data_IF_514451826993
#
_entry.id   IF_514451826993
#
_cell.length_a   1.000
_cell.length_b   1.000
_cell.length_c   1.000
_cell.angle_alpha   90.00
_cell.angle_beta   90.00
_cell.angle_gamma   90.00
#
_symmetry.space_group_name_H-M   'P 1'
#
loop_
_entity.id
_entity.type
_entity.pdbx_description
1 polymer ?
#
# COMPACT_ATOMS: atom_id res chain seq x y z
N UNK A 1 16.08 25.64 22.28
CA UNK A 1 15.42 26.82 23.32
C UNK A 1 14.19 26.58 23.46
N UNK A 2 13.95 27.02 25.17
CA UNK A 2 12.73 26.71 25.77
C UNK A 2 11.40 28.18 25.23
N UNK A 3 10.42 28.50 24.92
CA UNK A 3 9.58 29.03 23.89
C UNK A 3 9.42 29.65 25.15
N UNK A 4 9.68 31.49 24.71
CA UNK A 4 9.67 32.60 25.58
C UNK A 4 8.43 33.11 25.37
N UNK A 5 7.59 32.31 26.09
CA UNK A 5 5.92 32.94 25.61
C UNK A 5 5.82 34.71 27.13
N UNK A 6 5.02 35.85 26.19
CA UNK A 6 5.00 36.81 27.04
C UNK A 6 4.02 36.63 28.19
N UNK A 7 4.35 37.52 29.31
CA UNK A 7 3.59 37.06 30.71
C UNK A 7 2.06 37.93 30.72
N UNK A 8 1.41 38.11 29.15
CA UNK A 8 0.10 38.29 29.27
C UNK A 8 -0.84 37.89 29.08
N UNK A 9 -1.84 37.93 29.69
CA UNK A 9 -3.20 36.83 29.57
C UNK A 9 -3.75 36.81 28.56
N UNK A 10 -3.79 35.59 27.79
CA UNK A 10 -4.15 35.54 26.20
C UNK A 10 -5.71 36.06 26.22
N UNK A 11 -6.47 35.98 27.13
CA UNK A 11 -7.39 36.31 27.29
C UNK A 11 -8.01 38.07 26.58
N UNK A 12 -6.83 38.88 26.64
CA UNK A 12 -6.62 40.00 26.11
C UNK A 12 -6.64 40.56 24.77
N UNK A 13 -5.91 39.50 24.22
CA UNK A 13 -5.59 39.63 22.66
C UNK A 13 -6.42 39.35 21.63
N UNK A 14 -6.23 40.51 20.47
CA UNK A 14 -7.44 39.95 19.67
C UNK A 14 -7.22 38.92 18.78
N UNK A 15 -8.33 38.52 17.95
CA UNK A 15 -8.02 37.40 17.18
C UNK A 15 -6.56 37.28 16.38
N UNK A 16 -6.14 38.56 15.75
CA UNK A 16 -5.16 38.93 14.69
C UNK A 16 -3.88 38.58 15.61
N UNK A 17 -3.95 39.39 16.64
CA UNK A 17 -2.72 39.13 17.67
C UNK A 17 -2.50 37.90 17.92
N UNK A 18 -3.42 36.75 18.26
CA UNK A 18 -3.42 35.54 18.52
C UNK A 18 -2.63 34.53 17.23
N UNK A 19 -3.49 34.94 16.22
CA UNK A 19 -3.32 34.41 14.96
C UNK A 19 -1.47 34.64 14.45
N UNK A 20 -1.17 35.77 15.10
CA UNK A 20 0.42 36.04 14.92
C UNK A 20 1.51 35.61 15.75
N UNK A 21 0.92 35.27 16.93
CA UNK A 21 1.33 34.59 18.08
C UNK A 21 1.57 33.55 17.79
N UNK A 22 0.62 32.49 17.41
CA UNK A 22 0.66 31.03 16.87
C UNK A 22 1.58 30.61 15.76
N UNK A 23 1.39 31.52 14.99
CA UNK A 23 2.04 31.25 13.35
C UNK A 23 3.54 31.98 13.69
N UNK A 24 4.10 32.34 14.98
CA UNK A 24 5.54 32.67 15.27
C UNK A 24 5.94 31.56 15.82
N UNK A 25 5.27 30.84 16.72
CA UNK A 25 5.79 29.74 17.76
C UNK A 25 5.13 28.13 16.63
N UNK A 26 4.89 27.53 15.88
CA UNK A 26 4.83 26.91 15.15
C UNK A 26 4.58 25.57 15.79
N UNK A 27 3.12 25.55 16.31
CA UNK A 27 2.75 24.26 16.48
C UNK A 27 1.08 24.49 16.07
N UNK A 28 0.35 23.14 16.00
CA UNK A 28 -0.94 22.94 15.22
C UNK A 28 -1.71 22.61 16.36
N UNK A 29 -3.21 23.07 15.82
CA UNK A 29 -4.50 22.65 17.07
C UNK A 29 -4.09 21.62 18.00
N UNK A 30 -3.50 22.21 19.09
CA UNK A 30 -3.65 21.81 20.39
C UNK A 30 -5.52 21.59 21.32
N UNK A 31 -4.54 20.62 21.93
CA UNK A 31 -6.27 19.65 23.01
C UNK A 31 -6.76 20.83 23.97
N UNK A 32 -6.23 22.33 24.29
CA UNK A 32 -6.69 23.26 24.87
C UNK A 32 -8.30 23.53 23.94
N UNK A 33 -8.09 23.65 22.91
CA UNK A 33 -9.15 24.22 22.10
C UNK A 33 -10.32 22.78 22.12
N UNK A 34 -10.42 21.54 22.16
CA UNK A 34 -10.71 20.33 22.52
C UNK A 34 -11.84 20.54 23.90
N UNK A 35 -10.89 21.29 24.78
CA UNK A 35 -11.72 21.30 26.22
C UNK A 35 -11.93 22.95 25.70
N UNK A 36 -11.90 23.58 25.39
CA UNK A 36 -12.68 25.22 25.45
C UNK A 36 -14.25 24.74 24.69
N UNK A 37 -14.25 23.95 23.71
CA UNK A 37 -14.93 23.59 23.00
C UNK A 37 -16.64 22.28 24.29
N UNK A 38 -15.68 21.45 24.69
CA UNK A 38 -16.61 20.82 25.67
C UNK A 38 -17.07 21.33 26.79
N UNK A 39 -16.46 22.50 27.42
CA UNK A 39 -16.90 23.64 28.27
C UNK A 39 -17.70 24.37 27.91
N UNK A 40 -17.64 24.61 26.60
CA UNK A 40 -19.14 25.74 25.88
C UNK A 40 -20.34 24.90 26.10
N UNK A 41 -20.14 23.52 25.34
CA UNK A 41 -21.43 23.10 25.46
C UNK A 41 -22.15 22.46 26.88
N UNK A 42 -21.16 22.54 27.74
CA UNK A 42 -21.61 22.08 29.14
C UNK A 42 -22.63 23.20 30.02
N UNK A 43 -22.61 24.32 29.69
CA UNK A 43 -23.43 25.38 30.38
C UNK A 43 -24.68 25.78 30.41
N UNK A 44 -25.34 25.15 29.17
CA UNK A 44 -26.54 25.01 29.42
C UNK A 44 -27.75 24.17 29.30
N UNK A 45 -27.90 23.62 31.05
CA UNK A 45 -28.91 22.95 31.27
C UNK A 45 -28.99 22.51 32.81
N UNK A 46 -29.32 23.87 33.27
CA UNK A 46 -30.59 23.53 34.22
C UNK A 46 -31.28 23.68 34.34
N UNK A 47 -32.33 22.62 34.95
CA UNK A 47 -33.98 23.00 35.32
C UNK A 47 -34.55 21.81 33.96
N UNK A 48 -35.07 20.74 33.79
CA UNK A 48 -36.65 20.32 33.99
C UNK A 48 -36.39 18.68 34.19
N UNK A 49 -37.62 18.48 34.59
CA UNK A 49 -38.25 17.13 35.05
C UNK A 49 -37.88 16.38 34.16
N UNK A 50 -37.85 15.05 35.42
CA UNK A 50 -38.01 13.49 33.91
C UNK A 50 -39.41 13.40 33.32
N UNK A 51 -38.82 12.91 32.43
CA UNK A 51 -39.86 11.72 31.05
C UNK A 51 -38.69 11.37 30.09
N UNK A 52 -38.96 10.26 29.97
CA UNK A 52 -38.45 9.64 29.18
C UNK A 52 -38.26 9.92 27.06
N UNK A 53 -37.62 10.61 26.63
CA UNK A 53 -37.61 9.98 25.58
C UNK A 53 -36.06 11.18 24.65
N UNK A 54 -35.17 10.03 24.08
CA UNK A 54 -34.14 11.28 22.80
C UNK A 54 -33.79 12.64 23.43
N UNK A 55 -31.90 12.10 23.21
CA UNK A 55 -31.45 12.96 22.25
C UNK A 55 -30.32 12.88 21.69
N UNK A 56 -30.28 12.85 20.48
CA UNK A 56 -29.33 12.59 19.45
C UNK A 56 -28.82 14.06 19.61
N UNK A 57 -27.45 13.67 19.18
CA UNK A 57 -26.94 14.90 19.32
C UNK A 57 -26.11 15.68 17.90
N UNK A 58 -27.12 16.53 17.19
CA UNK A 58 -26.38 17.38 15.85
C UNK A 58 -25.65 17.57 16.05
N UNK A 59 -24.11 17.55 15.49
CA UNK A 59 -23.36 18.85 15.79
C UNK A 59 -22.90 19.04 14.20
N UNK A 60 -23.20 20.32 13.62
CA UNK A 60 -23.27 20.71 12.40
C UNK A 60 -21.90 21.34 12.21
N UNK A 61 -20.97 20.64 11.30
CA UNK A 61 -20.25 21.54 10.52
C UNK A 61 -20.81 21.63 9.07
N UNK A 62 -20.95 22.46 8.34
CA UNK A 62 -21.21 22.27 6.96
C UNK A 62 -19.42 22.59 6.08
N UNK A 63 -19.25 21.68 4.87
CA UNK A 63 -19.20 22.07 3.77
C UNK A 63 -19.20 20.74 2.94
N UNK A 64 -20.29 20.81 1.73
CA UNK A 64 -20.76 19.84 0.73
C UNK A 64 -21.02 18.38 1.31
N UNK A 65 -22.28 18.23 0.97
CA UNK A 65 -22.95 17.28 1.20
C UNK A 65 -22.89 16.35 2.83
N UNK A 66 -23.84 16.98 3.86
CA UNK A 66 -24.30 15.78 4.73
C UNK A 66 -24.87 14.53 4.24
N UNK A 67 -24.48 13.61 3.68
CA UNK A 67 -25.25 12.21 2.94
C UNK A 67 -25.68 11.62 4.80
N UNK A 68 -26.19 12.50 5.97
CA UNK A 68 -26.25 12.12 7.76
C UNK A 68 -27.74 11.09 6.99
N UNK A 69 -27.32 9.96 6.61
CA UNK A 69 -28.12 8.70 6.49
C UNK A 69 -28.52 7.92 7.49
N UNK A 70 -29.57 8.65 8.64
CA UNK A 70 -29.43 7.42 10.26
C UNK A 70 -30.83 6.43 9.46
N UNK A 71 -29.99 5.28 10.13
CA UNK A 71 -30.22 3.88 10.56
C UNK A 71 -30.69 3.59 11.67
N UNK A 72 -31.16 4.20 12.60
CA UNK A 72 -32.00 4.53 13.52
C UNK A 72 -33.12 3.21 14.00
N UNK A 73 -32.61 2.05 14.34
CA UNK A 73 -33.24 1.21 14.86
C UNK A 73 -32.65 0.70 16.11
N UNK A 74 -33.34 0.45 17.36
CA UNK A 74 -33.32 0.53 18.79
C UNK A 74 -31.73 -0.21 19.42
N UNK A 75 -30.98 -1.42 17.91
CA UNK A 75 -29.70 -2.13 18.79
C UNK A 75 -28.65 -1.35 17.63
N UNK A 76 -28.95 -0.73 16.56
CA UNK A 76 -27.42 -0.54 15.67
C UNK A 76 -27.79 1.06 15.33
N UNK A 77 -26.70 1.55 15.19
CA UNK A 77 -26.46 3.02 15.12
C UNK A 77 -25.47 3.29 13.66
N UNK A 78 -25.67 3.72 12.93
CA UNK A 78 -24.64 3.81 12.07
C UNK A 78 -24.40 5.29 11.43
N UNK A 79 -23.42 5.82 11.77
CA UNK A 79 -23.12 7.19 10.89
C UNK A 79 -22.51 7.58 9.69
N UNK A 80 -22.66 8.16 8.73
CA UNK A 80 -21.43 8.08 7.15
C UNK A 80 -21.10 9.44 7.70
N UNK A 81 -19.89 10.23 7.75
CA UNK A 81 -19.57 11.28 7.88
C UNK A 81 -18.93 11.56 7.11
N UNK A 82 -19.01 11.97 5.88
CA UNK A 82 -18.33 12.67 4.62
C UNK A 82 -17.76 14.23 4.84
N UNK A 83 -15.69 14.01 5.33
CA UNK A 83 -15.40 15.09 5.31
C UNK A 83 -14.20 15.41 4.43
N UNK A 84 -14.93 16.06 2.97
CA UNK A 84 -13.44 16.71 1.81
C UNK A 84 -13.54 14.66 1.14
N UNK A 85 -12.38 14.02 1.32
CA UNK A 85 -12.33 12.97 0.97
C UNK A 85 -11.92 11.83 1.67
N UNK A 86 -12.41 12.40 3.14
CA UNK A 86 -12.15 11.00 4.07
C UNK A 86 -13.85 10.77 4.15
N UNK A 87 -14.35 9.51 3.88
CA UNK A 87 -15.35 8.76 4.62
C UNK A 87 -15.57 7.80 5.85
N UNK A 88 -16.13 8.80 7.20
CA UNK A 88 -16.01 8.21 8.42
C UNK A 88 -16.93 6.88 8.43
N UNK A 89 -17.02 5.93 8.78
CA UNK A 89 -18.33 5.06 9.21
C UNK A 89 -18.16 4.18 9.98
N UNK A 90 -18.85 5.23 11.87
CA UNK A 90 -18.87 4.86 12.46
C UNK A 90 -19.88 3.71 13.61
N UNK A 91 -19.73 2.84 13.39
CA UNK A 91 -20.73 1.56 13.64
C UNK A 91 -20.87 1.29 14.94
N UNK A 92 -22.19 1.99 15.73
CA UNK A 92 -22.27 1.32 17.36
C UNK A 92 -23.37 0.22 17.05
N UNK A 93 -23.26 0.19 18.48
CA UNK A 93 -24.45 -1.61 18.60
C UNK A 93 -24.14 -1.31 19.96
N UNK A 94 -25.35 -1.86 20.22
CA UNK A 94 -25.93 -1.87 22.36
C UNK A 94 -26.26 -3.59 22.33
N UNK A 95 -25.64 -4.26 23.20
CA UNK A 95 -25.63 -5.33 23.44
C UNK A 95 -26.17 -6.16 22.72
N UNK A 96 -25.07 -7.00 22.11
CA UNK A 96 -25.78 -8.55 21.53
C UNK A 96 -24.40 -9.84 21.60
N UNK A 97 -25.26 -11.24 21.57
CA UNK A 97 -24.48 -12.32 21.64
C UNK A 97 -24.29 -12.48 20.73
N UNK A 98 -23.20 -12.25 19.66
CA UNK A 98 -22.51 -12.75 18.59
C UNK A 98 -22.24 -14.22 18.79
N UNK A 99 -22.98 -14.47 17.11
CA UNK A 99 -23.10 -16.23 16.85
C UNK A 99 -21.32 -16.18 16.38
N UNK A 100 -20.59 -17.51 16.00
CA UNK A 100 -20.06 -17.52 14.65
C UNK A 100 -21.21 -17.87 14.14
N UNK A 101 -20.69 -16.92 12.89
CA UNK A 101 -21.57 -17.02 11.24
C UNK A 101 -20.07 -17.40 9.88
N UNK A 102 -20.59 -18.05 9.16
CA UNK A 102 -19.67 -17.98 7.58
C UNK A 102 -20.31 -17.21 6.84
N UNK A 103 -19.97 -16.73 5.70
CA UNK A 103 -20.43 -15.65 4.95
C UNK A 103 -19.97 -16.95 3.42
N UNK A 104 -21.42 -16.63 3.12
CA UNK A 104 -21.46 -17.59 1.72
C UNK A 104 -22.10 -16.21 -0.05
N UNK A 105 -21.92 -16.73 -0.87
CA UNK A 105 -22.32 -16.12 -2.09
C UNK A 105 -23.48 -17.05 -2.69
N UNK A 106 -24.50 -16.83 -3.21
CA UNK A 106 -25.18 -17.62 -4.02
C UNK A 106 -25.26 -16.95 -5.24
N UNK A 107 -25.13 -15.54 -5.27
CA UNK A 107 -24.20 -15.17 -7.00
C UNK A 107 -23.16 -14.61 -7.07
N UNK A 108 -22.09 -15.40 -8.22
CA UNK A 108 -21.07 -14.91 -8.46
C UNK A 108 -21.38 -14.08 -9.56
N UNK A 109 -20.46 -13.60 -10.21
CA UNK A 109 -20.25 -13.18 -11.70
C UNK A 109 -19.71 -14.12 -12.40
N UNK A 110 -20.04 -14.51 -13.96
CA UNK A 110 -19.80 -15.22 -14.64
C UNK A 110 -18.23 -15.10 -14.41
N UNK A 111 -17.01 -16.02 -14.59
CA UNK A 111 -15.74 -16.26 -15.19
C UNK A 111 -15.04 -15.88 -13.60
N UNK A 112 -15.66 -15.61 -12.47
CA UNK A 112 -15.04 -15.17 -11.29
C UNK A 112 -14.77 -16.50 -10.43
N UNK A 113 -13.67 -16.64 -10.12
CA UNK A 113 -13.47 -18.06 -9.14
C UNK A 113 -13.14 -17.55 -8.06
N UNK A 114 -13.49 -18.28 -7.23
CA UNK A 114 -13.02 -17.95 -5.28
C UNK A 114 -11.46 -18.52 -5.16
N UNK A 115 -11.30 -17.48 -4.50
CA UNK A 115 -9.52 -17.07 -3.86
C UNK A 115 -9.61 -17.46 -2.64
N UNK A 116 -8.81 -17.40 -1.37
CA UNK A 116 -8.52 -17.68 -0.03
C UNK A 116 -9.55 -18.10 0.56
N UNK A 117 -9.81 -19.05 0.45
CA UNK A 117 -10.92 -20.00 1.63
C UNK A 117 -12.69 -19.12 1.10
N UNK A 118 -12.86 -18.56 -0.11
CA UNK A 118 -14.09 -17.82 -0.63
C UNK A 118 -14.36 -16.29 -0.42
N UNK A 119 -13.38 -15.76 0.30
CA UNK A 119 -13.96 -14.24 0.73
C UNK A 119 -13.62 -13.42 -0.39
N UNK A 120 -12.51 -14.01 -1.56
CA UNK A 120 -12.06 -12.93 -2.30
C UNK A 120 -12.51 -14.15 -3.68
N UNK A 121 -12.98 -13.31 -5.09
CA UNK A 121 -13.37 -13.62 -6.21
C UNK A 121 -12.90 -12.87 -7.21
N UNK A 122 -12.50 -13.53 -7.75
CA UNK A 122 -11.40 -12.87 -9.21
C UNK A 122 -11.66 -13.44 -10.56
N UNK A 123 -11.01 -13.03 -11.29
CA UNK A 123 -10.82 -13.62 -13.05
C UNK A 123 -9.35 -14.28 -12.79
N UNK A 124 -8.91 -15.65 -13.13
CA UNK A 124 -8.26 -16.64 -12.70
C UNK A 124 -6.88 -15.94 -13.58
N UNK A 125 -7.09 -14.94 -15.07
CA UNK A 125 -6.35 -14.29 -15.57
C UNK A 125 -6.32 -12.98 -15.13
N UNK A 126 -6.80 -12.08 -14.54
CA UNK A 126 -6.43 -10.94 -13.62
C UNK A 126 -6.97 -10.42 -12.57
N UNK A 127 -6.21 -10.60 -11.17
CA UNK A 127 -6.62 -10.28 -10.32
C UNK A 127 -7.01 -9.14 -10.18
N UNK A 128 -7.32 -8.21 -10.42
CA UNK A 128 -7.79 -6.60 -10.49
C UNK A 128 -9.09 -6.54 -10.58
N UNK A 129 -9.65 -7.41 -11.12
CA UNK A 129 -11.04 -7.55 -11.69
C UNK A 129 -11.79 -8.77 -10.56
N UNK A 130 -12.90 -8.10 -9.93
CA UNK A 130 -13.91 -8.57 -8.90
C UNK A 130 -14.31 -8.33 -7.66
N UNK A 131 -14.37 -9.14 -6.54
CA UNK A 131 -14.79 -8.39 -5.42
C UNK A 131 -14.17 -9.21 -3.85
N UNK A 132 -13.58 -8.46 -2.95
CA UNK A 132 -13.38 -9.05 -1.82
C UNK A 132 -14.05 -8.90 -0.44
N UNK A 133 -14.32 -9.98 0.61
CA UNK A 133 -15.27 -9.34 1.22
C UNK A 133 -15.33 -9.93 3.06
N UNK A 134 -15.48 -9.16 3.87
CA UNK A 134 -15.14 -9.52 5.30
C UNK A 134 -16.44 -9.43 6.03
N UNK A 135 -16.30 -10.01 7.06
CA UNK A 135 -17.56 -9.53 8.31
C UNK A 135 -16.81 -9.16 9.70
N UNK A 136 -17.38 -7.73 9.66
CA UNK A 136 -16.96 -7.03 11.04
C UNK A 136 -18.12 -7.26 12.09
N UNK A 137 -17.28 -7.35 13.17
CA UNK A 137 -18.19 -7.54 14.34
C UNK A 137 -18.13 -6.64 15.36
N UNK A 138 -19.23 -5.50 14.98
CA UNK A 138 -18.58 -4.51 16.20
C UNK A 138 -19.06 -4.79 17.67
N UNK A 139 -17.87 -4.49 18.52
CA UNK A 139 -18.13 -5.02 19.76
C UNK A 139 -18.96 -3.62 20.64
N UNK A 140 -18.76 -2.77 20.49
CA UNK A 140 -19.27 -1.06 20.57
C UNK A 140 -19.66 -0.05 19.71
N UNK A 141 -18.80 1.05 20.01
CA UNK A 141 -18.74 1.51 18.51
C UNK A 141 -16.93 1.40 18.04
N UNK A 142 -17.43 1.22 16.59
CA UNK A 142 -16.28 1.03 16.06
C UNK A 142 -16.38 2.23 15.06
N UNK A 143 -15.05 2.82 14.62
CA UNK A 143 -14.92 3.76 13.59
C UNK A 143 -14.25 3.33 12.34
N UNK A 144 -14.61 3.22 10.89
CA UNK A 144 -13.62 3.00 9.67
C UNK A 144 -13.77 3.53 9.22
N UNK A 145 -12.49 4.23 8.74
CA UNK A 145 -11.87 5.63 8.18
C UNK A 145 -11.88 5.24 6.91
N UNK A 146 -12.44 5.80 5.58
CA UNK A 146 -12.27 5.35 3.90
C UNK A 146 -11.61 6.71 2.91
N UNK A 147 -10.39 6.87 3.44
CA UNK A 147 -10.03 8.09 2.54
C UNK A 147 -10.12 7.96 0.78
N UNK A 148 -9.70 8.68 -0.06
CA UNK A 148 -10.29 9.08 -1.06
C UNK A 148 -11.38 8.64 -1.57
N UNK A 149 -12.28 8.85 -0.69
CA UNK A 149 -13.88 8.81 -0.42
C UNK A 149 -14.25 10.26 -2.02
N UNK A 150 -15.02 9.72 -2.60
CA UNK A 150 -15.69 11.32 -3.27
C UNK A 150 -17.34 11.05 -3.12
N UNK A 151 -17.80 9.72 -2.62
CA UNK A 151 -19.07 9.89 -2.59
C UNK A 151 -20.07 9.00 -1.41
N UNK A 152 -21.38 8.84 -0.80
CA UNK A 152 -22.42 7.88 -0.37
C UNK A 152 -23.03 7.58 -1.11
N UNK A 153 -23.36 6.26 -1.41
CA UNK A 153 -24.66 5.95 -1.69
C UNK A 153 -25.60 5.28 -0.78
N UNK A 154 -27.11 5.35 -0.37
CA UNK A 154 -27.63 4.43 0.69
C UNK A 154 -28.52 3.53 -0.05
N UNK A 155 -28.87 2.27 -0.10
CA UNK A 155 -29.73 1.47 -0.46
C UNK A 155 -30.43 0.41 0.35
N UNK A 156 -31.20 -0.51 -0.54
CA UNK A 156 -31.88 -1.27 0.63
C UNK A 156 -31.55 -2.62 -0.06
N UNK A 157 -30.79 -3.55 0.40
CA UNK A 157 -30.71 -5.09 -0.38
C UNK A 157 -31.05 -6.05 0.29
N UNK A 158 -31.92 -6.78 0.34
CA UNK A 158 -32.85 -8.08 0.74
C UNK A 158 -33.05 -7.60 1.97
N UNK A 159 -33.26 -6.13 1.79
CA UNK A 159 -33.98 -5.92 3.34
C UNK A 159 -32.99 -5.35 4.70
N UNK A 160 -31.89 -5.28 4.38
CA UNK A 160 -30.58 -5.20 4.76
C UNK A 160 -29.87 -3.37 4.24
N UNK A 161 -29.63 -2.18 4.94
CA UNK A 161 -29.21 -1.26 4.48
C UNK A 161 -28.17 -1.38 4.19
N UNK A 162 -27.58 -0.50 3.27
CA UNK A 162 -25.97 -0.63 2.29
C UNK A 162 -26.03 0.06 2.37
N UNK A 163 -24.53 0.58 2.37
CA UNK A 163 -23.99 1.93 1.85
C UNK A 163 -22.70 1.71 0.75
N UNK A 164 -22.84 2.42 0.13
CA UNK A 164 -21.45 2.16 -1.04
C UNK A 164 -20.99 3.41 -1.28
N UNK A 165 -19.62 3.26 -1.06
CA UNK A 165 -19.00 4.78 -0.42
C UNK A 165 -17.75 4.55 -1.94
N UNK A 166 -17.57 5.26 -2.33
CA UNK A 166 -17.30 5.45 -4.08
C UNK A 166 -15.68 6.39 -3.53
N UNK A 167 -14.52 5.90 -4.11
CA UNK A 167 -13.20 6.21 -4.42
C UNK A 167 -12.72 6.56 -5.54
N UNK A 168 -11.56 7.47 -5.21
CA UNK A 168 -11.27 7.92 -6.52
C UNK A 168 -9.83 7.57 -6.26
N UNK A 169 -9.42 6.68 -6.55
CA UNK A 169 -7.64 6.42 -5.99
C UNK A 169 -7.03 5.99 -7.69
N UNK A 170 -5.80 6.17 -8.04
CA UNK A 170 -4.99 6.02 -9.30
C UNK A 170 -4.74 4.65 -9.15
N UNK A 171 -4.61 4.13 -10.46
CA UNK A 171 -3.91 2.47 -9.96
C UNK A 171 -4.36 1.64 -9.54
N UNK A 172 -5.71 1.68 -8.81
CA UNK A 172 -6.50 0.76 -8.11
C UNK A 172 -7.57 0.50 -9.21
N UNK A 173 -8.35 -0.78 -8.70
CA UNK A 173 -9.28 -1.31 -10.51
C UNK A 173 -10.51 -1.48 -8.78
N UNK A 174 -10.59 -1.65 -7.43
CA UNK A 174 -11.43 -1.45 -6.80
C UNK A 174 -12.05 -0.11 -5.91
N UNK A 175 -12.56 0.78 -6.79
CA UNK A 175 -12.94 1.75 -6.08
C UNK A 175 -14.47 2.60 -5.84
N UNK A 176 -14.50 1.18 -4.90
CA UNK A 176 -16.23 0.87 -4.14
C UNK A 176 -15.54 0.19 -3.03
N UNK A 177 -16.32 0.85 -1.84
CA UNK A 177 -16.57 -0.38 -0.62
C UNK A 177 -18.13 0.47 -0.03
N UNK A 178 -18.61 -1.80 -0.37
CA UNK A 178 -20.31 -1.74 0.24
C UNK A 178 -19.87 -2.06 1.67
N UNK A 179 -20.55 -1.39 2.55
CA UNK A 179 -21.24 -2.04 4.25
C UNK A 179 -22.53 -2.29 3.96
N UNK A 180 -22.93 -3.58 4.15
CA UNK A 180 -24.10 -4.01 4.28
C UNK A 180 -24.65 -4.53 5.87
N UNK A 181 -25.54 -4.08 6.53
CA UNK A 181 -25.80 -3.98 7.74
C UNK A 181 -27.00 -5.48 7.69
N UNK A 182 -26.37 -6.39 8.22
CA UNK A 182 -27.14 -7.39 9.12
C UNK A 182 -27.81 -7.39 10.01
N UNK A 183 -29.04 -6.98 10.31
CA UNK A 183 -29.36 -6.80 11.47
C UNK A 183 -29.85 -7.41 12.38
N UNK A 184 -30.33 -9.03 11.68
CA UNK A 184 -30.75 -10.07 12.34
C UNK A 184 -29.64 -10.80 12.86
N UNK A 185 -28.77 -11.10 12.43
CA UNK A 185 -27.66 -12.00 12.63
C UNK A 185 -26.03 -10.94 13.76
N UNK A 186 -26.63 -9.83 13.32
CA UNK A 186 -26.13 -8.86 14.22
C UNK A 186 -24.68 -8.29 13.94
N UNK A 187 -23.93 -8.27 12.35
CA UNK A 187 -22.89 -8.22 12.14
C UNK A 187 -23.06 -7.15 10.68
N UNK A 188 -21.95 -6.76 10.32
CA UNK A 188 -21.72 -6.00 8.87
C UNK A 188 -20.77 -7.25 8.16
N UNK A 189 -21.36 -6.80 6.77
CA UNK A 189 -20.34 -7.27 6.11
C UNK A 189 -19.95 -5.72 4.78
N UNK A 190 -17.85 -6.19 4.76
CA UNK A 190 -17.70 -4.81 4.26
C UNK A 190 -17.53 -5.94 3.27
N UNK A 191 -17.94 -5.35 2.05
CA UNK A 191 -16.93 -5.64 0.38
C UNK A 191 -16.56 -4.63 -0.10
N UNK A 192 -14.82 -4.92 -0.84
CA UNK A 192 -14.56 -4.33 -1.74
C UNK A 192 -15.01 -4.36 -2.86
N UNK A 193 -15.59 -3.94 -3.95
CA UNK A 193 -15.63 -3.89 -5.32
C UNK A 193 -15.45 -3.79 -6.46
N UNK A 194 -14.63 -3.86 -7.41
CA UNK A 194 -13.78 -3.22 -8.60
C UNK A 194 -14.84 -2.34 -9.37
N UNK A 195 -13.92 -1.78 -10.19
CA UNK A 195 -14.60 -0.37 -10.86
C UNK A 195 -15.34 -1.27 -12.28
N UNK A 196 -15.17 -2.33 -12.82
CA UNK A 196 -15.53 -3.15 -13.86
C UNK A 196 -16.81 -3.90 -13.53
N UNK A 197 -17.48 -4.08 -12.51
CA UNK A 197 -18.59 -4.24 -12.00
C UNK A 197 -19.45 -3.12 -11.96
N UNK A 198 -20.59 -3.17 -12.83
CA UNK A 198 -21.16 -2.30 -12.82
C UNK A 198 -22.67 -2.14 -11.62
N UNK A 199 -23.11 -0.98 -11.83
CA UNK A 199 -23.88 -0.80 -9.81
C UNK A 199 -24.95 -2.11 -9.79
N UNK A 200 -25.46 -2.80 -10.96
CA UNK A 200 -26.41 -3.54 -10.98
C UNK A 200 -25.68 -4.92 -10.80
N UNK A 201 -24.39 -5.22 -11.31
CA UNK A 201 -23.87 -6.37 -11.05
C UNK A 201 -23.14 -6.41 -9.05
N UNK A 202 -22.93 -5.34 -8.74
CA UNK A 202 -22.73 -4.80 -7.31
C UNK A 202 -23.65 -5.23 -6.67
N UNK A 203 -24.95 -4.44 -6.75
CA UNK A 203 -26.19 -5.35 -5.96
C UNK A 203 -26.48 -6.16 -6.20
N UNK A 204 -26.46 -7.34 -7.25
CA UNK A 204 -26.47 -8.78 -7.02
C UNK A 204 -25.26 -9.52 -6.18
N UNK A 205 -24.53 -9.08 -6.31
CA UNK A 205 -23.23 -9.65 -5.79
C UNK A 205 -23.67 -9.39 -4.13
N UNK A 206 -24.50 -8.51 -3.41
CA UNK A 206 -24.88 -8.04 -2.17
C UNK A 206 -25.66 -8.65 -1.58
N UNK A 207 -26.60 -8.92 -2.59
CA UNK A 207 -27.92 -9.49 -2.74
C UNK A 207 -27.80 -10.85 -2.89
N UNK A 208 -26.70 -11.67 -3.21
CA UNK A 208 -26.14 -12.63 -2.84
C UNK A 208 -25.95 -13.49 -1.43
N UNK A 209 -25.39 -12.55 -0.59
CA UNK A 209 -24.60 -12.53 0.38
C UNK A 209 -25.66 -13.96 1.12
N UNK A 210 -25.75 -14.63 1.99
CA UNK A 210 -25.71 -15.35 3.01
C UNK A 210 -24.88 -15.54 4.39
N UNK A 211 -25.54 -15.80 5.09
CA UNK A 211 -24.80 -15.48 6.81
C UNK A 211 -25.06 -17.03 7.34
N UNK A 212 -24.51 -17.98 7.05
CA UNK A 212 -24.75 -18.93 8.04
C UNK A 212 -24.30 -19.07 9.13
N UNK A 213 -24.94 -19.94 10.51
CA UNK A 213 -24.26 -20.15 11.59
C UNK A 213 -23.49 -21.23 11.24
N UNK A 214 -21.94 -21.10 12.23
CA UNK A 214 -21.07 -22.11 12.29
C UNK A 214 -19.98 -22.23 13.77
N UNK A 215 -19.04 -22.64 13.87
CA UNK A 215 -18.53 -23.41 14.61
C UNK A 215 -17.38 -22.23 14.93
N UNK A 216 -16.54 -21.62 16.13
CA UNK A 216 -15.92 -20.95 16.52
C UNK A 216 -14.11 -20.91 15.46
N UNK A 217 -14.32 -21.74 15.21
CA UNK A 217 -12.79 -22.49 14.58
C UNK A 217 -13.48 -22.40 12.76
N UNK A 218 -14.71 -22.64 12.89
CA UNK A 218 -14.60 -22.47 10.52
C UNK A 218 -15.34 -21.26 10.95
N UNK A 219 -15.61 -20.11 11.90
CA UNK A 219 -15.91 -18.65 11.85
C UNK A 219 -14.65 -18.09 11.03
N UNK A 220 -14.83 -17.10 10.06
CA UNK A 220 -13.77 -16.71 9.50
C UNK A 220 -13.27 -14.89 10.80
N UNK A 221 -12.13 -15.15 10.09
CA UNK A 221 -11.21 -14.19 10.97
C UNK A 221 -11.51 -13.23 10.87
N UNK A 222 -11.59 -12.12 11.73
CA UNK A 222 -11.59 -10.82 11.23
C UNK A 222 -9.93 -10.47 11.68
N UNK A 223 -9.32 -10.21 10.89
CA UNK A 223 -7.80 -9.57 10.87
C UNK A 223 -8.41 -7.90 11.51
N UNK A 224 -7.97 -7.88 12.73
CA UNK A 224 -7.66 -6.85 13.51
C UNK A 224 -6.91 -5.60 12.20
N UNK A 225 -7.74 -4.48 11.89
CA UNK A 225 -7.46 -3.84 10.95
C UNK A 225 -6.43 -2.70 11.80
N UNK A 226 -5.31 -2.73 11.55
CA UNK A 226 -4.19 -1.87 12.75
C UNK A 226 -4.20 -0.79 11.80
N UNK A 227 -4.80 0.45 11.96
CA UNK A 227 -4.61 1.46 11.40
C UNK A 227 -2.82 1.89 11.42
N UNK A 228 -2.33 1.60 10.24
CA UNK A 228 -0.91 1.69 9.82
C UNK A 228 -0.78 3.14 9.75
N UNK A 229 -0.86 3.69 10.74
CA UNK A 229 -0.58 5.48 10.70
C UNK A 229 0.98 5.29 10.68
N UNK A 230 1.09 5.34 9.64
CA UNK A 230 2.82 5.32 8.73
C UNK A 230 3.50 6.60 9.53
N UNK A 231 4.66 6.23 9.78
CA UNK A 231 5.22 7.48 10.77
C UNK A 231 6.03 7.40 9.79
N UNK A 232 6.34 8.44 9.35
CA UNK A 232 6.93 9.51 7.61
C UNK A 232 8.54 8.47 8.13
N UNK A 233 8.87 7.62 7.52
CA UNK A 233 9.91 6.65 7.43
C UNK A 233 10.70 7.77 7.13
N UNK A 234 12.15 8.00 7.66
CA UNK A 234 13.31 8.72 7.57
C UNK A 234 14.01 8.06 7.24
N UNK A 235 14.44 8.11 5.67
CA UNK A 235 15.36 7.52 4.87
C UNK A 235 17.06 7.91 4.90
N UNK A 236 18.14 7.79 5.47
CA UNK A 236 19.39 8.26 5.45
C UNK A 236 19.70 7.80 4.36
N UNK A 237 19.50 9.16 3.40
CA UNK A 237 20.65 8.38 2.10
C UNK A 237 21.83 7.85 1.34
N UNK A 238 22.24 7.37 0.91
CA UNK A 238 23.78 7.13 0.61
C UNK A 238 24.62 8.40 0.67
N UNK A 239 26.06 7.77 0.74
CA UNK A 239 26.73 9.39 0.84
C UNK A 239 27.75 9.02 -0.42
N UNK A 240 27.67 9.81 -0.74
CA UNK A 240 28.35 10.06 -2.28
C UNK A 240 30.24 9.27 -2.06
N UNK A 241 30.40 9.37 -1.22
CA UNK A 241 31.46 8.73 -1.08
C UNK A 241 31.91 7.84 0.42
N UNK A 242 30.39 6.67 0.12
CA UNK A 242 30.49 5.82 1.09
C UNK A 242 31.37 4.66 0.70
N UNK A 243 31.96 4.29 1.60
CA UNK A 243 33.10 2.81 1.21
C UNK A 243 32.11 1.81 0.79
N UNK A 244 30.62 1.71 0.65
CA UNK A 244 29.82 0.37 0.28
C UNK A 244 29.41 0.58 -1.41
N UNK A 245 29.97 1.50 -2.00
CA UNK A 245 30.18 1.88 -3.65
C UNK A 245 31.08 1.00 -4.05
N UNK A 246 30.89 0.55 -4.38
CA UNK A 246 31.95 -0.08 -5.46
C UNK A 246 31.63 0.04 -7.34
N UNK A 247 32.38 0.24 -7.83
CA UNK A 247 32.46 0.06 -9.31
C UNK A 247 32.15 -1.04 -10.09
N UNK A 248 31.89 -1.27 -11.17
CA UNK A 248 31.74 -2.07 -11.97
C UNK A 248 33.11 -3.25 -12.19
N UNK A 249 33.38 -4.20 -12.58
CA UNK A 249 34.54 -5.43 -12.41
C UNK A 249 35.05 -5.07 -11.09
N UNK A 250 34.77 -4.47 -9.70
CA UNK A 250 35.23 -4.23 -8.29
C UNK A 250 34.64 -5.40 -7.51
N UNK A 251 35.32 -6.45 -6.71
CA UNK A 251 35.18 -7.40 -6.19
C UNK A 251 34.80 -6.78 -4.98
N UNK A 252 33.42 -7.48 -4.20
CA UNK A 252 32.81 -7.40 -3.15
C UNK A 252 32.69 -8.29 -2.44
N UNK A 253 33.16 -8.22 -1.06
CA UNK A 253 33.07 -9.49 -0.04
C UNK A 253 32.14 -8.95 0.96
N UNK A 254 31.30 -10.35 0.89
CA UNK A 254 29.88 -10.31 1.17
C UNK A 254 29.85 -11.53 2.84
N UNK A 255 30.13 -10.99 4.00
CA UNK A 255 30.05 -12.05 5.11
C UNK A 255 28.52 -11.87 6.08
N UNK A 256 28.44 -13.03 6.40
CA UNK A 256 27.48 -12.73 7.47
C UNK A 256 27.23 -13.99 8.36
N UNK A 257 27.71 -13.27 9.43
CA UNK A 257 28.22 -13.88 10.54
C UNK A 257 27.40 -15.09 11.15
N UNK A 258 26.14 -15.00 11.33
CA UNK A 258 25.33 -16.09 12.09
C UNK A 258 24.90 -17.24 11.00
N UNK A 259 24.98 -17.01 9.77
CA UNK A 259 25.36 -18.17 8.19
C UNK A 259 26.09 -18.71 8.23
N UNK A 260 28.13 -18.34 8.38
CA UNK A 260 28.77 -18.44 8.12
C UNK A 260 29.00 -18.57 6.57
N UNK A 261 28.40 -17.70 6.19
CA UNK A 261 28.50 -17.24 4.72
C UNK A 261 29.72 -16.22 4.24
N UNK A 262 30.23 -16.87 3.54
CA UNK A 262 31.41 -15.37 2.72
C UNK A 262 31.75 -15.65 1.16
N UNK A 263 31.23 -14.96 0.58
CA UNK A 263 30.94 -14.73 -0.63
C UNK A 263 32.41 -13.67 -1.08
N UNK A 264 32.70 -14.23 -2.53
CA UNK A 264 33.33 -13.01 -3.09
C UNK A 264 32.47 -12.17 -4.36
N UNK A 265 31.27 -11.39 -4.01
CA UNK A 265 31.13 -10.97 -5.47
C UNK A 265 31.31 -10.14 -6.28
N UNK A 266 31.33 -10.80 -7.99
CA UNK A 266 31.50 -9.27 -8.62
C UNK A 266 30.48 -8.89 -9.72
N UNK A 267 30.45 -7.66 -10.01
CA UNK A 267 29.56 -7.64 -11.71
C UNK A 267 30.33 -7.15 -12.52
N UNK A 268 30.56 -7.81 -13.65
CA UNK A 268 31.85 -8.37 -14.62
C UNK A 268 31.00 -7.09 -16.12
N UNK A 269 29.69 -7.38 -16.39
CA UNK A 269 29.32 -6.77 -17.50
C UNK A 269 27.75 -6.75 -17.33
N UNK A 270 27.67 -5.20 -18.11
CA UNK A 270 26.26 -4.52 -18.05
C UNK A 270 25.88 -4.64 -19.51
N UNK A 271 24.94 -4.49 -19.92
CA UNK A 271 24.12 -4.40 -20.90
C UNK A 271 22.88 -3.95 -21.06
N UNK A 272 22.27 -3.00 -22.15
CA UNK A 272 20.94 -2.63 -21.98
C UNK A 272 20.19 -2.84 -23.45
N UNK A 273 18.98 -2.81 -23.95
CA UNK A 273 18.43 -3.16 -25.39
C UNK A 273 16.82 -2.83 -24.69
N UNK A 274 15.83 -2.68 -26.11
CA UNK A 274 14.84 -2.45 -26.07
C UNK A 274 14.44 -3.75 -26.68
N UNK A 275 14.91 -4.85 -26.17
CA UNK A 275 14.55 -6.17 -26.56
C UNK A 275 14.72 -7.38 -25.27
N UNK A 276 13.84 -8.02 -24.77
CA UNK A 276 14.11 -8.99 -24.03
C UNK A 276 15.31 -10.38 -24.89
N UNK A 277 15.83 -11.14 -24.03
CA UNK A 277 16.45 -12.75 -24.63
C UNK A 277 15.50 -13.10 -24.75
N UNK A 278 15.61 -14.34 -25.71
CA UNK A 278 15.01 -15.80 -25.68
C UNK A 278 15.45 -16.18 -24.77
N UNK A 279 14.72 -16.61 -23.31
CA UNK A 279 14.95 -17.10 -22.45
C UNK A 279 14.36 -18.69 -22.64
N UNK A 280 13.65 -19.12 -23.25
CA UNK A 280 13.48 -20.61 -23.38
C UNK A 280 14.88 -21.69 -23.86
N UNK A 281 16.07 -20.77 -24.09
CA UNK A 281 17.55 -21.54 -24.45
C UNK A 281 18.31 -21.73 -23.33
N UNK A 282 17.56 -21.33 -22.22
CA UNK A 282 18.60 -21.41 -21.09
C UNK A 282 17.84 -21.55 -19.61
N UNK A 283 18.38 -22.67 -19.00
CA UNK A 283 17.87 -22.40 -17.57
C UNK A 283 17.66 -21.76 -16.51
N UNK A 284 16.39 -21.24 -16.20
CA UNK A 284 16.41 -20.11 -15.82
C UNK A 284 14.75 -19.57 -15.13
N UNK A 285 14.72 -18.95 -14.25
CA UNK A 285 13.85 -18.29 -13.93
C UNK A 285 13.46 -16.83 -14.54
N UNK A 286 12.21 -16.71 -15.33
CA UNK A 286 11.39 -15.52 -15.33
C UNK A 286 9.81 -15.30 -14.92
N UNK A 287 9.34 -14.18 -14.83
CA UNK A 287 8.38 -13.92 -13.98
C UNK A 287 8.41 -12.29 -14.53
N UNK A 288 7.34 -12.23 -15.42
CA UNK A 288 6.97 -10.78 -15.61
C UNK A 288 5.30 -10.48 -14.98
N UNK A 289 5.36 -9.43 -14.38
CA UNK A 289 3.90 -8.77 -13.74
C UNK A 289 3.22 -8.86 -15.17
N UNK A 290 1.20 -9.61 -14.85
CA UNK A 290 0.47 -9.21 -16.15
C UNK A 290 0.83 -7.85 -16.79
N UNK A 291 0.78 -6.98 -16.20
CA UNK A 291 0.85 -5.10 -16.48
C UNK A 291 1.83 -5.02 -17.61
N UNK A 292 2.97 -6.16 -17.84
CA UNK A 292 3.67 -5.72 -18.92
C UNK A 292 3.59 -6.31 -19.79
N UNK A 293 1.87 -7.07 -20.28
CA UNK A 293 1.46 -7.28 -21.48
C UNK A 293 1.45 -6.12 -22.44
N UNK A 294 1.28 -4.64 -21.79
CA UNK A 294 1.12 -3.53 -22.32
C UNK A 294 1.82 -2.84 -23.04
N UNK A 295 3.25 -3.94 -22.60
CA UNK A 295 4.83 -2.81 -23.22
C UNK A 295 6.08 -3.82 -23.76
N UNK A 296 5.19 -5.15 -24.26
CA UNK A 296 5.79 -6.05 -24.39
C UNK A 296 5.15 -6.82 -26.30
N UNK A 297 5.78 -6.86 -27.18
CA UNK A 297 5.46 -7.95 -27.95
C UNK A 297 5.43 -9.12 -27.79
N UNK A 298 5.01 -10.29 -28.35
CA UNK A 298 5.13 -11.43 -28.10
C UNK A 298 6.78 -11.92 -28.71
N UNK A 299 7.46 -11.43 -29.80
CA UNK A 299 8.85 -11.45 -29.97
C UNK A 299 9.55 -11.07 -28.85
N UNK A 300 9.21 -10.36 -27.92
CA UNK A 300 10.03 -9.82 -27.09
C UNK A 300 10.33 -8.19 -26.85
N UNK A 301 9.65 -7.73 -27.96
CA UNK A 301 10.42 -5.94 -28.52
C UNK A 301 9.47 -5.29 -26.65
N UNK A 302 10.42 -4.65 -26.42
CA UNK A 302 9.62 -3.46 -25.96
C UNK A 302 9.58 -2.17 -26.51
N UNK A 303 7.61 -1.89 -25.90
CA UNK A 303 7.32 -0.77 -26.56
C UNK A 303 7.22 0.18 -25.94
N UNK A 304 7.55 1.37 -26.22
CA UNK A 304 7.01 3.23 -26.18
C UNK A 304 5.78 2.97 -25.36
N UNK A 305 5.62 3.13 -24.40
CA UNK A 305 4.03 3.43 -23.62
C UNK A 305 4.24 5.04 -23.51
N UNK A 306 3.37 5.37 -23.19
CA UNK A 306 2.34 6.76 -22.30
C UNK A 306 2.54 6.93 -20.61
N UNK A 307 3.25 7.17 -19.93
CA UNK A 307 3.31 7.40 -18.25
C UNK A 307 2.38 8.41 -17.98
N UNK A 308 1.98 8.52 -17.30
CA UNK A 308 0.98 9.54 -16.59
C UNK A 308 1.85 9.38 -15.36
N UNK A 309 2.12 10.64 -14.74
CA UNK A 309 3.31 10.45 -13.50
C UNK A 309 1.63 11.30 -12.50
N UNK A 310 1.40 10.81 -11.08
CA UNK A 310 0.79 11.30 -10.66
C UNK A 310 1.69 12.25 -9.34
N UNK A 311 0.91 13.00 -8.43
CA UNK A 311 1.39 13.20 -7.36
C UNK A 311 0.29 12.79 -6.33
N UNK A 312 0.57 11.93 -5.04
CA UNK A 312 0.15 11.40 -4.71
C UNK A 312 -0.92 12.30 -3.18
N UNK A 313 -1.61 11.94 -2.88
CA UNK A 313 -2.70 12.82 -2.19
C UNK A 313 -2.65 12.25 -0.68
N UNK A 314 -3.18 12.88 0.28
CA UNK A 314 -2.96 12.14 1.55
C UNK A 314 -4.86 11.82 1.35
N UNK A 315 -5.80 11.50 0.69
CA UNK A 315 -6.80 10.50 0.47
C UNK A 315 -8.08 11.56 1.99
N UNK A 316 -7.47 12.40 2.60
CA UNK A 316 -8.11 13.54 3.22
C UNK A 316 -8.75 14.16 2.71
N UNK A 317 -7.49 15.65 2.53
CA UNK A 317 -7.73 16.88 2.10
C UNK A 317 -7.07 17.05 0.41
N UNK A 318 -6.81 15.76 0.05
CA UNK A 318 -6.33 15.62 -1.46
C UNK A 318 -6.64 14.49 -1.66
N UNK A 319 -6.89 14.80 -3.24
CA UNK A 319 -6.60 13.35 -3.85
C UNK A 319 -5.51 13.57 -4.90
N UNK A 320 -5.00 11.99 -5.83
CA UNK A 320 -4.05 11.95 -6.67
C UNK A 320 -4.05 13.07 -8.10
N UNK A 321 -3.49 13.86 -8.06
CA UNK A 321 -3.45 14.69 -9.20
C UNK A 321 -2.23 14.32 -10.08
N UNK A 322 -2.81 13.97 -11.44
CA UNK A 322 -2.39 14.35 -12.89
C UNK A 322 -1.04 15.39 -12.74
N UNK A 323 -0.26 15.16 -12.98
CA UNK A 323 1.07 16.46 -12.98
C UNK A 323 1.88 16.34 -14.05
N UNK A 324 1.83 15.21 -14.93
CA UNK A 324 2.77 15.22 -16.20
C UNK A 324 2.18 14.27 -16.57
N UNK A 325 2.69 14.18 -18.12
CA UNK A 325 2.24 12.71 -19.24
C UNK A 325 3.70 13.30 -19.88
N UNK A 326 4.46 11.79 -20.32
CA UNK A 326 5.37 11.79 -21.10
C UNK A 326 5.81 10.02 -21.44
N UNK A 327 5.90 10.25 -23.38
CA UNK A 327 6.20 8.75 -23.83
C UNK A 327 7.82 8.47 -22.93
N UNK A 328 7.70 7.03 -22.51
CA UNK A 328 8.98 6.32 -22.03
C UNK A 328 8.78 5.26 -22.51
N UNK A 329 10.39 5.04 -23.48
CA UNK A 329 11.03 3.98 -24.28
C UNK A 329 11.50 3.35 -23.03
N UNK A 330 10.69 1.85 -22.67
CA UNK A 330 11.53 1.08 -21.42
C UNK A 330 12.91 0.42 -21.90
N UNK A 331 13.90 -0.03 -21.47
CA UNK A 331 14.93 -0.63 -21.70
C UNK A 331 15.09 -2.39 -20.54
N UNK A 332 15.38 -3.06 -21.12
CA UNK A 332 15.64 -4.77 -20.56
C UNK A 332 17.25 -4.16 -20.28
N UNK A 333 17.38 -4.46 -18.97
CA UNK A 333 19.25 -4.37 -18.51
C UNK A 333 19.36 -5.85 -17.67
N UNK A 334 20.46 -5.96 -18.63
CA UNK A 334 21.71 -7.69 -17.70
C UNK A 334 22.56 -7.14 -17.35
N UNK A 335 22.94 -8.34 -16.35
CA UNK A 335 24.22 -7.80 -15.56
C UNK A 335 24.88 -9.28 -15.17
N UNK A 336 25.84 -9.29 -15.34
CA UNK A 336 26.54 -10.85 -15.18
C UNK A 336 27.64 -10.76 -13.90
N UNK A 337 26.64 -11.28 -13.01
CA UNK A 337 27.59 -11.45 -11.55
C UNK A 337 28.75 -13.00 -11.49
N UNK A 338 29.50 -12.81 -10.92
CA UNK A 338 30.76 -13.82 -10.36
C UNK A 338 30.64 -13.87 -9.13
N UNK A 339 29.77 -14.96 -8.87
CA UNK A 339 29.70 -15.42 -6.95
C UNK A 339 30.38 -16.43 -6.65
N UNK A 340 31.68 -16.41 -5.65
CA UNK A 340 32.79 -17.31 -5.50
C UNK A 340 32.30 -17.58 -4.22
N UNK A 341 32.13 -18.66 -3.73
CA UNK A 341 31.74 -19.20 -2.72
C UNK A 341 33.51 -19.47 -1.56
N UNK A 342 33.48 -18.50 -0.45
CA UNK A 342 35.19 -18.68 0.27
C UNK A 342 34.50 -19.06 1.48
N UNK A 343 33.71 -19.40 1.60
CA UNK A 343 33.11 -20.26 2.75
C UNK A 343 33.80 -21.79 2.62
N UNK A 344 33.54 -22.50 4.21
CA UNK A 344 34.31 -23.64 4.14
C UNK A 344 33.11 -24.71 4.11
N UNK A 345 31.72 -24.22 3.82
CA UNK A 345 30.41 -25.56 3.51
C UNK A 345 30.35 -25.09 1.76
N UNK A 346 29.47 -25.91 1.78
CA UNK A 346 28.43 -26.22 0.16
C UNK A 346 27.46 -24.68 0.74
N UNK A 347 27.12 -23.73 -0.38
CA UNK A 347 25.82 -23.24 -0.17
C UNK A 347 24.88 -23.91 -0.39
N UNK A 348 23.93 -24.12 0.40
CA UNK A 348 22.59 -24.98 -0.50
C UNK A 348 21.42 -23.97 0.25
N UNK A 349 20.60 -23.45 -0.52
CA UNK A 349 19.30 -23.01 -0.54
C UNK A 349 20.07 -21.56 -0.35
N UNK A 350 20.73 -20.88 -1.28
CA UNK A 350 20.82 -19.76 -1.15
C UNK A 350 20.31 -18.75 -1.76
N UNK A 351 19.87 -18.16 -1.65
CA UNK A 351 18.69 -16.90 -1.98
C UNK A 351 19.65 -15.63 -1.77
N UNK A 352 19.82 -15.69 -3.67
CA UNK A 352 20.21 -14.34 -3.87
C UNK A 352 19.26 -13.46 -4.98
N UNK A 353 18.72 -12.69 -3.69
CA UNK A 353 18.45 -11.30 -4.54
C UNK A 353 19.28 -9.87 -4.35
N UNK A 354 18.67 -9.05 -5.24
CA UNK A 354 19.57 -8.26 -5.51
C UNK A 354 18.34 -6.90 -6.03
N UNK A 355 18.50 -5.55 -5.84
CA UNK A 355 17.67 -4.79 -5.89
C UNK A 355 18.07 -3.64 -7.29
N UNK A 356 17.61 -3.05 -8.02
CA UNK A 356 17.95 -2.40 -8.98
C UNK A 356 17.64 -1.05 -8.58
N UNK A 357 18.41 -0.27 -8.28
CA UNK A 357 17.53 1.26 -7.56
C UNK A 357 18.59 2.62 -8.62
N UNK A 358 17.33 3.42 -8.74
CA UNK A 358 17.45 5.04 -9.80
C UNK A 358 17.47 5.88 -8.07
N UNK A 359 18.67 6.56 -8.06
CA UNK A 359 18.65 7.19 -7.05
C UNK A 359 19.42 8.61 -7.62
N UNK A 360 18.47 9.74 -6.64
CA UNK A 360 19.11 10.87 -7.15
C UNK A 360 20.43 11.98 -6.38
N UNK A 361 21.10 11.90 -6.86
CA UNK A 361 22.64 13.19 -5.97
C UNK A 361 21.98 14.36 -5.48
N UNK A 362 21.38 14.12 -3.98
CA UNK A 362 21.21 15.71 -3.21
C UNK A 362 22.06 16.04 -2.28
N UNK A 363 22.47 17.00 -2.44
CA UNK A 363 23.54 17.41 -1.01
C UNK A 363 24.39 16.36 -0.60
N UNK A 364 25.29 16.01 -1.80
CA UNK A 364 26.62 14.77 -1.53
C UNK A 364 26.17 13.37 -1.12
N UNK A 365 24.32 13.38 -1.15
CA UNK A 365 23.82 12.10 -0.83
C UNK A 365 22.80 11.35 -1.86
N UNK A 366 22.95 10.26 -2.69
CA UNK A 366 22.04 9.79 -2.52
C UNK A 366 21.09 9.21 -2.66
N UNK A 367 19.62 9.94 -2.83
CA UNK A 367 18.14 9.67 -2.04
C UNK A 367 17.29 8.71 -3.28
N UNK A 368 16.30 7.99 -2.77
CA UNK A 368 15.73 7.62 -3.90
C UNK A 368 14.74 8.89 -4.08
N UNK A 369 13.97 8.69 -4.95
CA UNK A 369 12.95 9.92 -5.54
C UNK A 369 11.48 10.20 -4.50
N UNK A 370 11.73 10.99 -3.64
CA UNK A 370 10.74 11.88 -2.81
C UNK A 370 9.69 10.87 -3.17
N UNK A 371 8.83 9.49 -2.58
CA UNK A 371 7.98 8.80 -2.55
C UNK A 371 6.11 9.43 -2.99
N UNK A 372 6.28 10.23 -3.33
CA UNK A 372 5.34 11.64 -3.27
C UNK A 372 4.66 11.81 -4.89
N UNK A 373 5.19 11.07 -5.44
CA UNK A 373 4.51 10.75 -6.94
C UNK A 373 5.01 9.25 -7.77
N UNK A 374 3.78 8.91 -8.12
CA UNK A 374 3.62 7.43 -8.76
C UNK A 374 3.75 7.95 -10.33
N UNK A 375 3.69 6.62 -10.91
CA UNK A 375 3.08 6.30 -12.76
C UNK A 375 2.06 5.29 -12.85
N UNK A 376 1.34 5.66 -14.06
CA UNK A 376 0.33 5.02 -14.78
C UNK A 376 0.96 4.63 -16.03
N UNK A 377 0.49 3.94 -16.38
CA UNK A 377 0.12 2.59 -15.72
C UNK A 377 1.05 1.93 -14.58
N UNK A 378 0.92 1.51 -13.59
CA UNK A 378 2.07 0.56 -12.75
C UNK A 378 2.46 -0.05 -12.96
N UNK A 379 4.04 -0.03 -13.03
CA UNK A 379 4.64 -1.01 -13.34
C UNK A 379 5.81 -1.39 -12.49
N UNK A 380 5.68 -2.51 -11.74
CA UNK A 380 6.55 -2.76 -10.77
C UNK A 380 8.41 -2.46 -10.84
N UNK A 381 8.61 -1.69 -10.02
CA UNK A 381 10.26 -1.36 -10.55
C UNK A 381 11.44 -2.12 -9.67
N UNK A 382 12.91 -2.32 -10.03
CA UNK A 382 13.59 -2.47 -8.81
C UNK A 382 14.19 -4.32 -8.77
N UNK A 383 12.88 -4.68 -8.82
CA UNK A 383 12.90 -6.10 -9.24
C UNK A 383 13.45 -6.58 -10.35
N UNK A 384 14.47 -7.93 -9.86
CA UNK A 384 14.25 -9.23 -10.93
C UNK A 384 13.81 -9.80 -11.70
N UNK A 385 13.68 -9.78 -13.10
CA UNK A 385 13.05 -10.49 -13.66
C UNK A 385 12.56 -11.50 -14.42
N UNK A 386 14.61 -11.79 -14.26
CA UNK A 386 15.16 -13.07 -15.11
C UNK A 386 16.18 -12.90 -13.70
N UNK A 387 16.62 -14.53 -13.47
CA UNK A 387 18.04 -14.96 -12.97
C UNK A 387 17.99 -16.40 -13.72
N UNK A 388 19.32 -16.15 -14.19
CA UNK A 388 20.24 -17.85 -14.41
C UNK A 388 20.67 -18.77 -13.71
N UNK A 389 19.86 -19.67 -13.65
CA UNK A 389 20.21 -20.60 -13.31
C UNK A 389 19.55 -21.18 -11.61
N UNK A 390 18.62 -20.61 -11.78
CA UNK A 390 17.45 -20.87 -10.59
C UNK A 390 16.92 -21.80 -11.00
N UNK A 391 16.39 -22.48 -9.75
CA UNK A 391 15.93 -24.13 -10.14
C UNK A 391 14.21 -23.99 -10.52
N UNK A 392 13.85 -24.72 -11.46
CA UNK A 392 12.84 -24.86 -11.49
C UNK A 392 12.04 -25.62 -10.52
N UNK A 393 11.20 -25.12 -9.61
CA UNK A 393 10.02 -25.77 -8.61
C UNK A 393 10.48 -25.22 -7.17
N UNK A 394 11.50 -24.06 -7.06
CA UNK A 394 11.81 -23.75 -5.58
C UNK A 394 11.21 -22.17 -6.12
N UNK A 395 11.44 -21.02 -4.96
CA UNK A 395 11.72 -19.94 -5.29
C UNK A 395 12.31 -19.18 -6.07
N UNK A 396 11.67 -17.94 -7.04
CA UNK A 396 12.64 -17.38 -7.73
C UNK A 396 13.77 -16.63 -7.63
N UNK A 397 14.17 -16.80 -6.23
CA UNK A 397 15.62 -16.37 -5.80
C UNK A 397 16.47 -17.31 -5.56
N UNK A 398 16.18 -18.34 -5.87
CA UNK A 398 16.97 -19.35 -5.39
C UNK A 398 17.95 -20.01 -6.17
N UNK A 399 19.30 -19.95 -6.43
CA UNK A 399 20.70 -20.35 -6.93
C UNK A 399 21.27 -21.91 -6.59
N UNK A 400 21.62 -22.39 -8.07
CA UNK A 400 21.85 -23.52 -7.74
C UNK A 400 23.03 -23.85 -6.40
N UNK A 401 23.09 -25.08 -5.53
CA UNK A 401 24.65 -25.37 -4.62
C UNK A 401 25.74 -25.21 -5.11
N UNK A 402 26.56 -24.00 -4.92
CA UNK A 402 27.62 -23.56 -4.55
C UNK A 402 28.66 -24.03 -3.78
N UNK A 403 29.75 -24.99 -4.21
CA UNK A 403 30.51 -25.52 -3.02
C UNK A 403 31.64 -24.53 -3.03
N UNK A 404 32.44 -25.32 -1.41
CA UNK A 404 33.47 -24.09 -1.57
C UNK A 404 34.79 -23.85 -2.29
N UNK A 405 34.79 -22.48 -2.56
CA UNK A 405 35.79 -22.33 -3.92
C UNK A 405 35.28 -21.92 -5.40
N UNK A 406 34.13 -22.96 -5.26
CA UNK A 406 33.74 -22.81 -6.52
C UNK A 406 33.36 -21.37 -6.80
N UNK A 407 33.29 -21.02 -8.34
CA UNK A 407 32.70 -19.57 -8.66
C UNK A 407 31.82 -19.76 -10.35
N UNK A 408 30.77 -19.38 -9.69
CA UNK A 408 29.04 -19.16 -10.66
C UNK A 408 29.41 -17.88 -11.48
N UNK A 409 28.92 -18.08 -12.54
CA UNK A 409 28.47 -17.07 -13.05
C UNK A 409 26.68 -17.12 -13.65
N UNK A 410 26.36 -16.02 -12.76
CA UNK A 410 24.64 -16.21 -13.38
C UNK A 410 24.61 -14.56 -14.24
N UNK A 411 23.37 -14.36 -14.79
CA UNK A 411 22.93 -13.66 -14.97
C UNK A 411 21.47 -12.87 -14.34
N UNK A 412 21.51 -11.75 -14.23
CA UNK A 412 20.51 -11.24 -13.95
C UNK A 412 19.49 -10.24 -14.70
N UNK A 413 18.48 -10.09 -14.76
CA UNK A 413 17.63 -9.01 -15.59
C UNK A 413 16.94 -8.36 -14.93
N UNK A 414 16.78 -6.71 -15.58
CA UNK A 414 15.75 -6.24 -15.26
C UNK A 414 14.96 -5.21 -16.45
N UNK A 415 13.80 -4.64 -15.68
CA UNK A 415 13.09 -4.07 -16.75
C UNK A 415 13.35 -2.63 -15.99
N UNK A 416 13.90 -1.34 -16.79
CA UNK A 416 13.79 -0.26 -16.33
C UNK A 416 12.75 0.44 -17.41
N UNK A 417 11.49 0.27 -16.92
CA UNK A 417 10.43 0.76 -17.58
C UNK A 417 10.06 2.69 -17.35
N UNK A 418 10.91 3.10 -16.33
CA UNK A 418 11.19 4.70 -16.64
C UNK A 418 12.19 4.77 -16.43
N UNK A 419 13.34 5.13 -17.36
CA UNK A 419 14.62 4.99 -17.35
C UNK A 419 14.66 7.16 -17.38
N UNK A 420 15.56 7.37 -16.56
CA UNK A 420 15.55 8.66 -16.21
C UNK A 420 17.15 9.13 -15.83
N UNK A 421 17.83 10.24 -16.15
CA UNK A 421 18.91 10.61 -16.19
C UNK A 421 19.80 10.46 -14.66
N UNK A 422 19.12 9.37 -13.77
CA UNK A 422 19.80 9.14 -12.51
C UNK A 422 20.87 8.66 -12.53
N UNK A 423 21.08 8.65 -10.93
CA UNK A 423 22.26 7.43 -11.00
C UNK A 423 21.71 5.97 -10.48
N UNK A 424 22.26 5.05 -11.48
CA UNK A 424 21.93 3.63 -11.24
C UNK A 424 22.59 2.59 -10.04
N UNK A 425 21.83 1.96 -9.47
CA UNK A 425 22.75 1.11 -8.45
C UNK A 425 22.60 -0.23 -8.35
N UNK A 426 22.95 -1.52 -8.51
CA UNK A 426 22.51 -2.57 -7.62
C UNK A 426 22.79 -2.51 -6.31
N UNK A 427 22.04 -2.81 -5.56
CA UNK A 427 21.98 -3.23 -3.61
C UNK A 427 21.94 -4.63 -4.08
N UNK A 428 22.69 -4.93 -3.11
CA UNK A 428 23.21 -6.14 -2.57
C UNK A 428 23.14 -6.06 -1.17
N UNK A 429 22.02 -6.79 -0.51
CA UNK A 429 21.53 -6.88 0.87
C UNK A 429 21.59 -8.38 1.23
N UNK A 430 22.28 -8.61 2.77
CA UNK A 430 22.05 -9.88 3.12
C UNK A 430 21.40 -10.25 3.55
N UNK A 431 20.57 -9.02 4.20
CA UNK A 431 19.05 -9.88 5.33
C UNK A 431 18.12 -9.19 4.91
N UNK A 432 17.28 -9.00 2.90
CA UNK A 432 16.31 -8.45 2.43
C UNK A 432 15.13 -8.27 3.58
N UNK A 433 15.56 -7.09 4.26
CA UNK A 433 14.44 -6.40 5.36
C UNK A 433 15.02 -5.04 4.60
N UNK A 434 13.97 -4.15 4.82
CA UNK A 434 13.66 -2.65 4.35
C UNK A 434 14.48 -2.02 4.96
N UNK A 435 15.32 -1.10 4.15
CA UNK A 435 16.33 -0.21 4.93
C UNK A 435 16.30 1.56 5.51
N UNK A 436 16.22 1.60 6.13
CA UNK A 436 16.01 3.23 6.70
C UNK A 436 17.24 3.88 6.84
N UNK A 437 18.79 3.17 6.86
CA UNK A 437 20.10 3.93 6.46
C UNK A 437 20.42 2.75 5.55
N UNK A 438 21.17 3.85 4.05
CA UNK A 438 21.58 3.08 2.80
C UNK A 438 23.15 2.98 3.06
N UNK A 439 23.60 3.26 4.18
CA UNK A 439 25.09 3.47 4.55
C UNK A 439 25.29 2.46 5.61
N UNK A 440 24.55 1.49 6.19
CA UNK A 440 24.77 0.33 6.41
C UNK A 440 25.72 -0.77 5.95
N UNK A 441 26.70 -1.76 7.53
CA UNK A 441 27.77 -2.46 6.58
C UNK A 441 26.92 -3.71 5.76
N UNK A 442 26.09 -3.83 5.84
CA UNK A 442 24.72 -5.00 5.86
C UNK A 442 24.75 -5.12 4.29
N UNK A 443 24.78 -4.07 3.48
CA UNK A 443 24.32 -3.17 2.16
C UNK A 443 25.32 -2.94 1.21
N UNK A 444 25.71 -3.75 0.43
CA UNK A 444 26.75 -3.16 -1.06
C UNK A 444 25.91 -2.63 -1.68
N UNK A 445 27.29 -1.64 -2.75
CA UNK A 445 25.75 -1.01 -3.83
C UNK A 445 27.42 -0.72 -4.82
N UNK A 446 26.36 -1.58 -5.96
CA UNK A 446 27.54 -1.10 -7.13
C UNK A 446 27.08 -0.16 -8.08
N UNK A 447 28.03 0.68 -8.58
CA UNK A 447 27.38 1.93 -9.02
C UNK A 447 27.72 1.09 -10.38
N UNK A 448 26.44 1.50 -11.37
CA UNK A 448 26.34 1.05 -12.69
C UNK A 448 26.88 2.57 -13.59
N UNK A 449 27.59 2.25 -15.01
CA UNK A 449 28.31 3.82 -15.93
C UNK A 449 26.81 4.01 -16.32
N UNK A 450 26.67 5.10 -16.13
CA UNK A 450 26.06 6.07 -16.95
C UNK A 450 26.07 6.15 -18.37
N UNK A 451 25.15 5.79 -18.93
CA UNK A 451 25.18 5.96 -20.41
C UNK A 451 25.57 7.34 -20.84
N UNK A 452 26.51 7.45 -21.79
CA UNK A 452 26.57 8.61 -21.98
C UNK A 452 26.28 8.71 -24.06
#
# INVERSE_FOLDING_TARGET
MKPNYPKTNLTELTDEQLDVLLRENGQPFSEIHQQAIQKKLKKKRKGMKRSTKIILGVAATMFLLPTSVYAANKVWSILMQQDNFLTTVKIQKENANQHPCKLNFTYVPSGLVPHSGGMKYWHEATQSDGFSSMLLRPKDIEEYNIPFSTGVEETEINGNKTFFVKRSIVGTDFDTVAFMICEAENLVVQVYLANSLSQKEQEKILAGIQLEGTTEEQSMIVPDVQEDGGVPIHIEGLRQNSKNIYQLNEPIRLTHSASEIDLEIQVQHYSERTTLPDFSKTPSSYHLPDNYSLILTPEGSLLPYTAKIYQAGDGVRSLDEQIKEKTVQPLYKEMTFTIRNLSTQTLKDFYFSTTWEQLQLKKSRYQPKQANTFTEPFLPLNEPVYIEGAQNGHDFYHLEDIAPNETRVIRIGYLDVFPEADDEFIQINSDGTYVEDFNTSTIQWIQLPKNK
#
